data_IF_846654554817
#
_entry.id   IF_846654554817
#
_cell.length_a   1.000
_cell.length_b   1.000
_cell.length_c   1.000
_cell.angle_alpha   90.00
_cell.angle_beta   90.00
_cell.angle_gamma   90.00
#
_symmetry.space_group_name_H-M   'P 1'
#
loop_
_entity.id
_entity.type
_entity.pdbx_description
1 polymer ?
#
# COMPACT_ATOMS: atom_id res chain seq x y z
N UNK A 1 7.81 -11.18 -6.21
CA UNK A 1 9.01 -10.42 -5.71
C UNK A 1 8.55 -9.41 -5.42
N UNK A 2 8.33 -8.63 -4.61
CA UNK A 2 7.98 -6.78 -4.19
C UNK A 2 9.27 -6.19 -4.42
N UNK A 3 9.85 -5.48 -5.30
CA UNK A 3 10.87 -4.54 -5.17
C UNK A 3 10.47 -2.78 -6.05
N UNK A 4 11.31 -2.16 -5.63
CA UNK A 4 10.74 -0.44 -5.34
C UNK A 4 10.63 0.02 -4.17
N UNK A 5 10.71 0.40 -2.97
CA UNK A 5 10.19 0.42 -2.10
C UNK A 5 10.46 2.62 -2.01
N UNK A 6 10.92 2.88 -2.81
CA UNK A 6 11.21 4.52 -2.99
C UNK A 6 10.09 5.36 -2.74
N UNK A 7 8.96 4.99 -2.67
CA UNK A 7 7.98 5.72 -2.36
C UNK A 7 7.19 5.35 -0.95
N UNK A 8 8.01 4.29 -0.06
CA UNK A 8 7.92 4.16 1.14
C UNK A 8 8.82 5.23 2.11
N UNK A 9 7.76 6.13 3.17
CA UNK A 9 8.29 7.16 3.39
C UNK A 9 8.72 6.65 5.15
N UNK A 10 9.98 6.71 4.91
CA UNK A 10 10.98 6.96 6.26
C UNK A 10 10.78 8.43 7.13
N UNK A 11 10.91 9.55 6.22
CA UNK A 11 11.19 10.78 6.01
C UNK A 11 10.53 11.59 5.12
N UNK A 12 10.05 12.93 5.96
CA UNK A 12 8.95 13.74 4.76
C UNK A 12 9.62 14.81 4.02
N UNK A 13 10.76 14.56 3.03
CA UNK A 13 11.47 15.54 2.20
C UNK A 13 12.53 15.07 0.99
N UNK A 14 11.17 14.16 0.58
CA UNK A 14 11.92 13.41 -0.72
C UNK A 14 10.13 14.26 -1.51
N UNK A 15 10.79 15.10 -2.50
CA UNK A 15 9.71 15.44 -4.09
C UNK A 15 9.83 14.72 -5.09
N UNK A 16 9.35 13.68 -4.99
CA UNK A 16 9.97 12.94 -6.46
C UNK A 16 8.93 13.33 -7.32
N UNK A 17 10.00 13.43 -8.60
CA UNK A 17 9.84 13.98 -9.39
C UNK A 17 9.20 13.66 -10.75
N UNK A 18 8.54 12.42 -10.20
CA UNK A 18 7.44 11.19 -11.38
C UNK A 18 6.18 11.65 -11.18
N UNK A 19 5.43 12.29 -11.22
CA UNK A 19 4.26 12.88 -10.80
C UNK A 19 3.38 11.62 -11.61
N UNK A 20 3.81 11.31 -13.16
CA UNK A 20 2.46 10.69 -13.63
C UNK A 20 2.41 9.19 -13.62
N UNK A 21 2.99 8.53 -13.16
CA UNK A 21 3.02 6.91 -13.16
C UNK A 21 2.54 6.91 -11.63
N UNK A 22 3.50 7.41 -10.62
CA UNK A 22 3.01 6.88 -9.46
C UNK A 22 1.53 7.18 -8.52
N UNK A 23 0.87 8.59 -9.25
CA UNK A 23 -0.09 8.90 -8.56
C UNK A 23 -1.01 8.05 -8.94
N UNK A 24 -1.05 7.14 -9.81
CA UNK A 24 -2.24 5.51 -10.72
C UNK A 24 -2.47 4.94 -9.16
N UNK A 25 -1.43 4.52 -8.61
CA UNK A 25 -1.56 4.05 -7.73
C UNK A 25 -2.09 4.65 -6.20
N UNK A 26 -1.39 5.63 -6.18
CA UNK A 26 -1.28 6.34 -4.58
C UNK A 26 -2.99 6.30 -4.03
N UNK A 27 -3.74 6.36 -2.65
CA UNK A 27 -4.62 6.57 -1.92
C UNK A 27 -4.97 8.05 -2.27
N UNK A 28 -6.18 8.25 -1.94
CA UNK A 28 -6.73 9.64 -2.16
C UNK A 28 -6.19 10.16 -0.74
N UNK A 29 -5.97 10.13 0.42
CA UNK A 29 -5.45 10.64 1.49
C UNK A 29 -3.64 10.52 1.64
N UNK A 30 -3.14 10.20 0.81
CA UNK A 30 -2.24 10.20 0.60
C UNK A 30 -1.62 11.69 -0.43
N UNK A 31 -2.24 11.15 -1.41
CA UNK A 31 -2.06 12.54 -1.93
C UNK A 31 -2.67 13.82 -1.24
N UNK A 32 -3.58 13.99 -0.54
CA UNK A 32 -4.29 15.13 0.24
C UNK A 32 -3.38 15.59 1.52
N UNK A 33 -2.65 14.44 2.24
CA UNK A 33 -1.89 14.63 3.16
C UNK A 33 -1.06 15.60 3.15
N UNK A 34 -0.25 16.04 2.23
CA UNK A 34 0.76 17.35 1.97
C UNK A 34 1.52 17.60 2.88
N UNK A 35 2.02 16.14 3.56
CA UNK A 35 3.00 15.90 4.72
C UNK A 35 2.38 15.47 5.73
N UNK A 36 0.90 15.84 6.02
CA UNK A 36 0.34 14.86 7.12
C UNK A 36 0.11 13.67 7.56
N UNK A 37 -0.16 12.82 8.70
CA UNK A 37 0.09 11.55 9.35
C UNK A 37 -0.87 11.28 8.36
N UNK A 38 -0.81 9.82 7.78
CA UNK A 38 -1.82 8.88 7.15
C UNK A 38 -1.33 7.63 7.88
N UNK A 39 -2.60 6.43 7.55
CA UNK A 39 -2.17 4.83 8.23
C UNK A 39 -1.94 4.19 6.36
N UNK A 40 -0.43 4.08 6.66
CA UNK A 40 0.75 3.48 5.59
C UNK A 40 -0.31 2.46 5.18
N UNK A 41 -0.65 1.50 6.12
CA UNK A 41 -1.15 0.39 5.78
C UNK A 41 -2.36 0.02 4.75
N UNK A 42 -2.88 1.17 5.73
CA UNK A 42 -4.81 1.18 4.87
C UNK A 42 -4.12 2.00 3.33
N UNK A 43 -3.07 2.42 3.07
CA UNK A 43 -2.92 3.43 1.78
C UNK A 43 -2.55 2.60 1.13
N UNK A 44 -1.45 1.58 1.63
CA UNK A 44 -0.80 0.07 0.93
C UNK A 44 -2.02 -0.94 0.36
N UNK A 45 -2.77 -0.70 1.10
CA UNK A 45 -4.60 -1.97 0.63
C UNK A 45 -5.22 -1.27 -0.02
N UNK A 46 -5.14 0.37 -0.39
CA UNK A 46 -5.54 0.90 -1.43
C UNK A 46 -4.73 0.69 -3.17
N UNK A 47 -3.50 0.64 -2.75
CA UNK A 47 -2.31 0.05 -4.26
C UNK A 47 -2.44 -1.14 -4.32
N UNK A 48 -2.87 -2.03 -3.39
CA UNK A 48 -3.41 -3.90 -4.05
C UNK A 48 -4.33 -3.46 -4.63
N UNK A 49 -5.17 -2.62 -3.89
CA UNK A 49 -6.58 -2.62 -5.10
C UNK A 49 -6.15 -2.22 -6.22
N UNK A 50 -5.61 -1.33 -6.39
CA UNK A 50 -5.29 -0.75 -7.89
C UNK A 50 -4.66 -1.99 -8.83
N UNK A 51 -3.54 -2.58 -7.70
CA UNK A 51 -2.62 -3.44 -8.67
C UNK A 51 -3.95 -4.38 -9.43
N UNK A 52 -4.53 -4.45 -8.13
CA UNK A 52 -5.73 -6.14 -8.33
C UNK A 52 -6.74 -6.20 -9.66
N UNK A 53 -6.96 -3.95 -10.01
CA UNK A 53 -7.92 -3.85 -10.92
C UNK A 53 -7.15 -4.07 -12.06
N UNK A 54 -5.95 -3.45 -12.15
CA UNK A 54 -5.01 -3.88 -13.27
C UNK A 54 -4.93 -4.72 -13.89
N UNK A 55 -4.66 -6.26 -12.77
CA UNK A 55 -4.24 -7.58 -13.68
C UNK A 55 -5.82 -7.88 -13.73
N UNK A 56 -6.78 -7.37 -13.65
CA UNK A 56 -8.14 -8.14 -13.93
C UNK A 56 -8.55 -7.08 -15.43
N UNK A 57 -8.24 -5.94 -15.73
CA UNK A 57 -8.92 -5.13 -16.50
C UNK A 57 -7.86 -4.86 -17.70
N UNK A 58 -6.62 -4.98 -17.22
CA UNK A 58 -5.17 -4.41 -18.37
C UNK A 58 -5.19 -2.96 -17.54
N UNK A 59 -5.36 -2.48 -17.34
CA UNK A 59 -5.90 -0.47 -17.15
C UNK A 59 -6.10 0.05 -15.88
N UNK A 60 -5.62 1.28 -15.81
CA UNK A 60 -6.14 1.98 -14.24
C UNK A 60 -7.41 2.15 -13.59
N UNK A 61 -7.73 2.16 -12.72
CA UNK A 61 -9.37 2.10 -11.96
C UNK A 61 -9.89 3.59 -12.85
N UNK A 62 -9.45 4.63 -12.52
CA UNK A 62 -9.79 5.88 -12.44
C UNK A 62 -8.86 7.01 -13.76
N UNK A 63 -8.33 6.43 -14.11
CA UNK A 63 -7.60 6.61 -15.34
C UNK A 63 -8.28 7.36 -16.20
N UNK A 64 -8.08 8.90 -17.08
CA UNK A 64 -8.90 8.85 -18.14
C UNK A 64 -8.54 8.24 -19.31
N UNK A 65 -9.46 8.57 -20.40
CA UNK A 65 -8.99 8.14 -21.51
C UNK A 65 -7.48 8.88 -21.92
N UNK A 66 -6.68 8.02 -22.84
CA UNK A 66 -5.58 8.68 -23.23
C UNK A 66 -5.69 9.49 -24.09
N UNK A 67 -6.97 9.51 -24.81
CA UNK A 67 -7.53 10.21 -26.05
C UNK A 67 -7.86 11.75 -25.74
N UNK A 68 -7.67 12.29 -24.38
CA UNK A 68 -8.41 13.15 -23.93
C UNK A 68 -7.35 13.90 -24.16
N UNK A 69 -6.84 14.81 -24.99
CA UNK A 69 -6.47 16.03 -24.74
C UNK A 69 -7.16 16.85 -23.48
N UNK A 70 -6.45 17.34 -22.74
CA UNK A 70 -6.20 18.13 -21.21
C UNK A 70 -5.29 18.38 -20.47
N UNK A 71 -5.01 19.76 -19.90
CA UNK A 71 -4.41 19.81 -19.05
C UNK A 71 -4.42 18.70 -17.49
N UNK A 72 -2.81 18.79 -17.57
CA UNK A 72 -2.28 17.72 -16.47
C UNK A 72 -2.74 18.14 -15.01
N UNK A 73 -3.38 19.05 -14.61
CA UNK A 73 -4.01 19.65 -14.05
C UNK A 73 -5.45 19.36 -13.30
N UNK A 74 -6.09 19.50 -14.85
CA UNK A 74 -7.27 19.10 -15.05
C UNK A 74 -7.66 18.02 -14.69
N UNK A 75 -6.72 16.90 -15.69
CA UNK A 75 -6.67 15.40 -15.59
C UNK A 75 -6.50 15.16 -13.98
N UNK A 76 -5.63 15.30 -13.37
CA UNK A 76 -5.64 15.32 -12.09
C UNK A 76 -6.36 15.38 -10.95
N UNK A 77 -7.40 16.82 -11.28
CA UNK A 77 -8.56 17.15 -10.48
C UNK A 77 -9.70 16.01 -10.49
N UNK A 78 -9.96 15.65 -11.79
CA UNK A 78 -10.98 14.64 -12.14
C UNK A 78 -10.76 13.12 -11.74
N UNK A 79 -9.32 12.99 -11.74
CA UNK A 79 -9.07 11.56 -11.20
C UNK A 79 -9.45 11.27 -9.85
N UNK A 80 -8.92 12.82 -8.85
CA UNK A 80 -9.52 12.74 -7.20
C UNK A 80 -10.35 12.66 -7.18
N UNK A 81 -11.81 13.08 -7.93
CA UNK A 81 -12.79 13.68 -7.60
C UNK A 81 -13.74 11.94 -7.97
N UNK A 82 -13.19 11.00 -9.36
CA UNK A 82 -13.48 10.01 -9.34
C UNK A 82 -13.05 8.72 -8.26
N UNK A 83 -11.91 8.94 -7.75
CA UNK A 83 -11.34 8.26 -6.58
C UNK A 83 -12.74 8.92 -5.48
N UNK A 84 -12.53 9.75 -5.15
CA UNK A 84 -13.33 10.41 -4.18
C UNK A 84 -14.92 9.88 -4.16
N UNK A 85 -15.09 9.45 -5.56
CA UNK A 85 -16.92 8.87 -5.65
C UNK A 85 -16.45 7.69 -5.36
N UNK A 86 -16.13 6.90 -5.48
CA UNK A 86 -15.24 5.62 -5.94
C UNK A 86 -15.77 5.03 -7.47
N UNK A 87 -16.01 5.79 -8.24
CA UNK A 87 -16.09 6.01 -9.67
C UNK A 87 -15.05 4.87 -10.66
N UNK A 88 -14.88 4.10 -10.23
CA UNK A 88 -14.31 3.20 -11.69
C UNK A 88 -15.42 2.53 -12.45
N UNK A 89 -14.94 2.00 -13.78
CA UNK A 89 -15.42 0.92 -14.30
C UNK A 89 -15.72 -0.58 -14.44
N UNK A 90 -16.38 -1.46 -13.94
CA UNK A 90 -16.31 -3.08 -13.90
C UNK A 90 -16.62 -3.05 -15.88
N UNK A 91 -15.96 -4.09 -16.60
CA UNK A 91 -16.88 -4.41 -17.88
C UNK A 91 -17.55 -5.44 -17.94
N UNK A 92 -18.18 -5.88 -17.84
CA UNK A 92 -19.01 -6.59 -18.29
C UNK A 92 -18.50 -7.87 -19.16
N UNK A 93 -17.19 -7.83 -20.24
CA UNK A 93 -16.65 -8.49 -21.10
C UNK A 93 -15.68 -9.34 -19.51
N UNK A 94 -15.27 -8.81 -18.67
CA UNK A 94 -14.51 -9.64 -17.49
C UNK A 94 -15.44 -10.55 -16.81
N UNK A 95 -15.48 -11.69 -16.76
CA UNK A 95 -16.59 -12.16 -16.05
C UNK A 95 -15.80 -12.29 -14.36
N UNK A 96 -16.29 -12.11 -13.93
CA UNK A 96 -15.48 -12.03 -12.05
C UNK A 96 -16.51 -13.00 -11.60
N UNK A 97 -15.87 -13.84 -10.37
CA UNK A 97 -16.55 -14.18 -8.96
C UNK A 97 -16.93 -13.20 -8.06
N UNK A 98 -18.31 -13.37 -7.49
CA UNK A 98 -18.30 -12.56 -6.45
C UNK A 98 -17.69 -12.02 -5.35
N UNK A 99 -17.04 -12.91 -4.87
CA UNK A 99 -15.86 -12.50 -3.92
C UNK A 99 -14.70 -11.61 -3.99
N UNK A 100 -14.51 -12.10 -5.56
CA UNK A 100 -13.06 -11.10 -6.47
C UNK A 100 -13.71 -9.68 -6.12
N UNK A 101 -15.62 -9.17 -7.06
CA UNK A 101 -15.81 -8.20 -7.24
C UNK A 101 -15.99 -7.83 -5.56
N UNK A 102 -16.74 -8.63 -4.29
CA UNK A 102 -16.20 -7.41 -2.68
C UNK A 102 -14.79 -7.39 -2.66
N UNK A 103 -14.19 -8.32 -2.89
CA UNK A 103 -12.77 -7.86 -2.11
C UNK A 103 -12.35 -6.34 -2.95
N UNK A 104 -12.35 -6.70 -4.19
CA UNK A 104 -11.79 -5.68 -4.93
C UNK A 104 -12.40 -4.05 -4.37
N UNK A 105 -13.93 -3.87 -4.46
CA UNK A 105 -14.51 -2.67 -3.95
C UNK A 105 -14.32 -2.27 -2.59
N UNK A 106 -14.24 -3.49 -1.83
CA UNK A 106 -13.91 -2.97 -0.55
C UNK A 106 -12.24 -2.51 -0.09
N UNK A 107 -11.05 -3.24 -1.46
CA UNK A 107 -10.12 -2.34 -1.49
C UNK A 107 -9.90 -0.63 -1.58
N UNK A 108 -11.07 -0.60 -2.50
CA UNK A 108 -11.22 0.64 -3.33
C UNK A 108 -11.74 1.65 -2.80
N UNK A 109 -12.12 1.53 -1.19
CA UNK A 109 -12.89 2.33 -0.58
C UNK A 109 -12.09 4.02 -0.77
N UNK A 110 -12.55 5.21 -0.86
CA UNK A 110 -11.84 6.42 -0.44
C UNK A 110 -12.22 6.84 1.15
N UNK A 111 -12.94 6.32 1.88
CA UNK A 111 -12.84 6.56 3.37
C UNK A 111 -12.13 5.21 4.10
N UNK A 112 -11.03 5.71 4.27
CA UNK A 112 -10.00 4.52 5.05
C UNK A 112 -10.75 4.28 6.67
N UNK A 113 -12.03 4.22 6.77
CA UNK A 113 -12.58 3.75 7.98
C UNK A 113 -13.33 3.01 7.41
N UNK A 114 -14.08 2.72 6.14
CA UNK A 114 -15.12 1.83 5.15
C UNK A 114 -13.85 0.76 4.34
N UNK A 115 -12.37 1.35 3.94
CA UNK A 115 -11.53 0.00 3.67
C UNK A 115 -11.28 -0.92 4.88
N UNK A 116 -11.34 -2.06 3.98
CA UNK A 116 -11.03 -3.33 4.28
C UNK A 116 -9.81 -3.73 4.95
N UNK A 117 -9.54 -3.72 5.78
CA UNK A 117 -8.20 -4.00 6.76
C UNK A 117 -7.72 -4.96 6.62
N UNK A 118 -5.85 -5.23 6.87
CA UNK A 118 -5.10 -6.48 6.01
C UNK A 118 -5.63 -7.61 6.91
N UNK A 119 -6.17 -7.65 8.07
CA UNK A 119 -6.77 -8.38 8.75
C UNK A 119 -7.77 -9.35 8.43
N UNK A 120 -9.04 -8.15 7.75
CA UNK A 120 -10.05 -8.81 6.93
C UNK A 120 -9.45 -9.85 5.90
N UNK A 121 -8.74 -9.12 4.64
CA UNK A 121 -7.89 -9.36 3.62
C UNK A 121 -7.55 -10.66 3.83
N UNK A 122 -6.94 -11.03 4.77
CA UNK A 122 -6.27 -12.38 5.18
C UNK A 122 -7.47 -13.37 5.58
N UNK A 123 -8.36 -13.07 6.31
CA UNK A 123 -9.49 -14.08 6.12
C UNK A 123 -10.64 -13.84 5.04
N UNK A 124 -10.28 -13.18 3.95
CA UNK A 124 -11.31 -13.05 2.88
C UNK A 124 -11.77 -14.55 2.02
N UNK A 125 -12.76 -14.47 1.58
CA UNK A 125 -12.94 -15.96 0.74
C UNK A 125 -12.34 -15.92 -0.30
N UNK A 126 -12.08 -15.22 -0.71
CA UNK A 126 -11.16 -14.66 -2.44
C UNK A 126 -10.14 -14.85 -2.08
N UNK A 127 -9.39 -14.43 -1.19
CA UNK A 127 -7.86 -14.35 -0.67
C UNK A 127 -7.45 -15.91 -0.25
N UNK A 128 -8.40 -16.68 0.74
CA UNK A 128 -8.05 -17.97 1.28
C UNK A 128 -8.34 -19.13 -0.34
N UNK A 129 -8.79 -18.82 -1.14
CA UNK A 129 -9.54 -19.65 -1.74
C UNK A 129 -8.17 -20.34 -3.22
N UNK A 130 -7.61 -21.45 -3.24
CA UNK A 130 -6.63 -22.05 -3.48
C UNK A 130 -5.27 -22.19 -3.10
N UNK A 131 -5.49 -21.11 -1.86
CA UNK A 131 -3.81 -21.10 -0.81
C UNK A 131 -3.15 -22.47 -1.25
N UNK A 132 -1.56 -22.09 -1.39
CA UNK A 132 -1.24 -23.46 -1.02
C UNK A 132 -1.16 -24.13 0.27
N UNK A 133 -0.43 -25.27 0.43
CA UNK A 133 -0.60 -25.60 2.01
C UNK A 133 0.42 -24.64 2.67
N UNK A 134 -0.14 -24.47 3.77
CA UNK A 134 1.01 -23.44 4.73
C UNK A 134 0.64 -21.99 4.36
N UNK A 135 0.35 -21.61 3.59
CA UNK A 135 0.10 -20.16 3.34
C UNK A 135 -0.94 -19.38 4.53
N UNK A 136 -1.48 -20.67 5.28
CA UNK A 136 -2.67 -19.86 6.37
C UNK A 136 -2.08 -20.08 7.39
N UNK A 137 -0.91 -20.42 7.60
CA UNK A 137 -0.07 -20.26 8.91
C UNK A 137 1.04 -19.60 8.84
N UNK A 138 1.09 -18.87 7.60
CA UNK A 138 1.96 -17.76 7.40
C UNK A 138 0.73 -16.37 8.09
N UNK A 139 -0.23 -16.85 7.62
CA UNK A 139 -1.49 -15.36 8.02
C UNK A 139 -1.20 -15.29 8.99
N UNK A 140 -2.02 -16.55 10.09
CA UNK A 140 -1.79 -16.50 11.41
C UNK A 140 -0.29 -16.00 12.18
N UNK A 141 0.42 -16.21 11.51
CA UNK A 141 1.30 -15.91 12.77
C UNK A 141 1.93 -14.43 12.16
N UNK A 142 1.74 -13.53 11.07
CA UNK A 142 1.77 -12.23 10.90
C UNK A 142 1.01 -11.55 11.70
N UNK A 143 -0.58 -12.44 11.97
CA UNK A 143 -1.61 -11.46 12.31
C UNK A 143 -1.18 -11.71 13.88
N UNK A 144 -0.81 -12.35 14.64
CA UNK A 144 -0.58 -12.59 15.68
C UNK A 144 1.16 -12.44 16.37
N UNK A 145 1.49 -12.04 15.32
CA UNK A 145 3.01 -11.12 15.67
C UNK A 145 2.44 -9.80 15.70
N UNK A 146 2.64 -9.55 17.55
CA UNK A 146 2.60 -7.88 17.71
C UNK A 146 3.72 -7.49 16.76
N UNK A 147 3.15 -5.86 16.07
CA UNK A 147 3.82 -5.19 14.83
C UNK A 147 4.48 -4.67 16.54
N UNK A 148 5.85 -4.22 15.52
CA UNK A 148 6.71 -3.08 16.83
C UNK A 148 5.50 -2.09 17.14
N UNK A 149 5.75 -1.97 18.41
CA UNK A 149 4.85 -0.71 19.12
C UNK A 149 5.91 0.60 18.88
N UNK A 150 5.26 1.62 17.90
CA UNK A 150 4.99 2.83 17.64
C UNK A 150 5.41 3.22 16.37
N UNK A 151 5.38 4.15 15.74
CA UNK A 151 6.28 4.76 14.59
C UNK A 151 7.29 4.47 14.72
N UNK A 152 7.95 4.03 14.08
CA UNK A 152 9.73 4.28 14.39
C UNK A 152 10.24 5.66 13.73
N UNK A 153 10.61 6.46 15.26
CA UNK A 153 11.48 7.77 15.44
C UNK A 153 12.40 7.73 14.24
N UNK A 154 12.54 9.02 13.40
CA UNK A 154 13.69 9.64 12.26
C UNK A 154 14.68 9.30 12.94
N UNK A 155 14.71 9.10 13.98
CA UNK A 155 15.94 8.85 14.69
C UNK A 155 16.65 7.46 14.77
N UNK A 156 15.73 6.38 15.13
CA UNK A 156 15.95 4.87 14.83
C UNK A 156 16.19 4.53 14.15
N UNK A 157 15.83 5.48 12.81
CA UNK A 157 15.94 4.76 11.06
C UNK A 157 17.13 5.35 10.49
N UNK A 158 17.46 6.89 11.27
CA UNK A 158 18.79 7.22 10.98
C UNK A 158 19.96 6.19 11.22
N UNK A 159 19.59 5.82 12.77
CA UNK A 159 20.98 4.75 13.26
C UNK A 159 21.09 3.56 12.72
N UNK A 160 19.56 2.86 11.98
CA UNK A 160 19.66 1.90 11.51
C UNK A 160 20.44 2.08 9.69
N UNK A 161 19.84 3.09 9.48
CA UNK A 161 20.89 3.57 8.08
C UNK A 161 22.57 3.77 7.92
N UNK A 162 22.94 4.53 9.58
CA UNK A 162 23.93 4.61 9.80
C UNK A 162 24.72 3.11 10.23
N UNK A 163 24.21 1.72 10.54
CA UNK A 163 25.12 0.82 11.00
C UNK A 163 24.93 0.03 9.83
N UNK A 164 23.70 0.01 8.65
CA UNK A 164 23.88 -0.47 7.44
C UNK A 164 24.67 -0.34 6.96
N UNK A 165 25.55 0.99 6.80
CA UNK A 165 26.26 1.72 5.71
C UNK A 165 28.12 1.63 6.64
N UNK A 166 28.20 1.19 7.92
CA UNK A 166 29.12 0.82 8.35
C UNK A 166 29.19 -0.81 9.58
N UNK A 167 28.79 -1.98 8.76
CA UNK A 167 28.70 -2.78 9.38
C UNK A 167 30.24 -3.53 11.05
N UNK A 168 31.31 -2.50 10.93
CA UNK A 168 31.89 -2.73 11.70
C UNK A 168 31.63 -2.34 13.15
N UNK A 169 30.04 -1.74 13.53
CA UNK A 169 29.33 -1.17 14.39
C UNK A 169 28.70 -1.94 15.32
N UNK A 170 27.76 -3.11 14.54
CA UNK A 170 27.26 -4.06 14.65
C UNK A 170 27.40 -5.57 15.42
N UNK A 171 29.39 -4.95 16.20
CA UNK A 171 29.78 -5.78 16.95
C UNK A 171 29.91 -6.08 18.12
N UNK A 172 29.16 -4.60 18.99
CA UNK A 172 29.96 -4.54 20.45
C UNK A 172 28.62 -4.43 21.48
N UNK A 173 27.49 -5.49 21.45
CA UNK A 173 26.51 -5.54 22.04
C UNK A 173 25.76 -7.16 22.12
N UNK A 174 27.06 -7.78 22.48
CA UNK A 174 26.83 -8.87 23.66
C UNK A 174 28.51 -9.32 24.17
N UNK A 175 28.27 -8.31 25.03
CA UNK A 175 29.09 -9.30 27.01
C UNK A 175 28.36 -9.49 27.60
N UNK A 176 27.16 -10.60 28.07
CA UNK A 176 27.10 -11.12 29.10
C UNK A 176 28.60 -10.98 29.52
N UNK A 177 28.58 -10.21 30.43
CA UNK A 177 29.77 -10.55 31.39
C UNK A 177 29.60 -11.62 32.68
N UNK A 178 29.86 -12.53 33.24
CA UNK A 178 29.77 -13.22 34.81
C UNK A 178 30.04 -12.88 35.73
N UNK A 179 28.93 -12.85 36.63
CA UNK A 179 28.99 -12.69 37.90
C UNK A 179 30.15 -12.01 38.87
N UNK A 180 29.36 -11.37 39.59
CA UNK A 180 29.83 -11.31 41.30
C UNK A 180 28.55 -11.45 42.09
#
# INVERSE_FOLDING_TARGET
KLCDFGYSKADFRSAAKTHVGTLSYMAPEVVKSHGKLYDAKLADLWSVGVVLYVLLYGRYPFDLDENVQMPETQRTALMLERMRREEFHMSPSVVLSNECVDILTRLLKSDTKQRITLEEVMRHPWFLKKLPPHATEMNDYYLKKALPNGMQQPEEIRQLLRQARNPSLAGSATSHGPTA
#
